data_IF_984959066342
#
_entry.id   IF_984959066342
#
_cell.length_a   1.000
_cell.length_b   1.000
_cell.length_c   1.000
_cell.angle_alpha   90.00
_cell.angle_beta   90.00
_cell.angle_gamma   90.00
#
_symmetry.space_group_name_H-M   'P 1'
#
loop_
_entity.id
_entity.type
_entity.pdbx_description
1 polymer ?
#
# COMPACT_ATOMS: atom_id res chain seq x y z
N UNK A 1 6.51 -28.69 7.19
CA UNK A 1 6.67 -27.93 5.92
C UNK A 1 5.44 -26.71 5.57
N UNK A 2 4.39 -26.96 6.38
CA UNK A 2 3.30 -25.76 6.09
C UNK A 2 3.25 -24.73 7.29
N UNK A 3 4.31 -24.95 8.42
CA UNK A 3 4.61 -23.99 9.60
C UNK A 3 5.58 -23.30 9.22
N UNK A 4 6.55 -23.84 8.60
CA UNK A 4 8.27 -23.15 8.40
C UNK A 4 7.76 -22.09 6.63
N UNK A 5 6.53 -22.45 6.03
CA UNK A 5 6.57 -21.52 4.98
C UNK A 5 5.39 -20.26 6.01
N UNK A 6 4.55 -20.41 6.64
CA UNK A 6 4.04 -19.48 7.25
C UNK A 6 4.75 -18.62 8.25
N UNK A 7 5.88 -19.49 8.81
CA UNK A 7 6.86 -18.38 9.14
C UNK A 7 7.74 -17.40 8.45
N UNK A 8 7.99 -18.24 7.58
CA UNK A 8 9.01 -17.07 6.27
C UNK A 8 8.14 -15.86 6.09
N UNK A 9 6.46 -16.82 5.72
CA UNK A 9 6.18 -15.60 5.19
C UNK A 9 6.01 -14.42 6.28
N UNK A 10 5.46 -14.66 7.16
CA UNK A 10 5.59 -13.92 8.80
C UNK A 10 6.58 -13.21 8.50
N UNK A 11 7.67 -13.54 8.65
CA UNK A 11 9.43 -12.96 9.25
C UNK A 11 9.46 -12.38 7.42
N UNK A 12 9.03 -12.40 6.27
CA UNK A 12 9.60 -11.40 5.54
C UNK A 12 8.15 -9.79 5.40
N UNK A 13 7.10 -10.37 5.85
CA UNK A 13 6.09 -9.14 6.11
C UNK A 13 6.62 -8.12 7.75
N UNK A 14 7.63 -8.98 8.74
CA UNK A 14 8.16 -8.27 9.72
C UNK A 14 9.07 -7.32 8.91
N UNK A 15 10.34 -7.77 8.32
CA UNK A 15 11.20 -7.40 7.67
C UNK A 15 10.90 -5.97 6.48
N UNK A 16 9.41 -6.31 5.73
CA UNK A 16 8.87 -5.19 4.83
C UNK A 16 8.78 -3.89 6.11
N UNK A 17 8.13 -4.06 7.38
CA UNK A 17 7.75 -3.48 8.02
C UNK A 17 8.91 -2.40 8.80
N UNK A 18 9.84 -3.37 9.31
CA UNK A 18 10.74 -2.31 9.65
C UNK A 18 11.76 -1.17 8.33
N UNK A 19 11.59 -1.33 7.57
CA UNK A 19 12.09 -0.71 5.93
C UNK A 19 11.11 0.68 5.57
N UNK A 20 9.84 0.46 6.63
CA UNK A 20 9.00 1.84 6.36
C UNK A 20 9.28 2.55 7.65
N UNK A 21 9.80 4.39 7.09
CA UNK A 21 10.28 5.40 7.74
C UNK A 21 8.51 6.23 7.76
N UNK A 22 8.20 6.41 9.30
CA UNK A 22 6.83 7.37 9.45
C UNK A 22 7.79 8.89 9.46
N UNK A 23 8.74 8.96 9.31
CA UNK A 23 9.76 10.28 8.83
C UNK A 23 9.75 10.66 7.67
N UNK A 24 9.62 9.96 6.90
CA UNK A 24 9.97 10.44 5.13
C UNK A 24 8.61 10.47 5.00
N UNK A 25 8.97 11.80 4.15
CA UNK A 25 7.84 12.41 3.22
C UNK A 25 7.69 11.90 1.51
N UNK A 26 6.95 11.28 1.30
CA UNK A 26 6.76 10.65 0.10
C UNK A 26 6.07 11.78 -0.60
N UNK A 27 6.61 11.40 -2.20
CA UNK A 27 6.65 12.19 -3.55
C UNK A 27 5.75 11.53 -4.83
N UNK A 28 5.86 10.22 -4.44
CA UNK A 28 5.35 8.82 -4.93
C UNK A 28 4.72 8.03 -4.70
N UNK A 29 4.23 6.82 -5.23
CA UNK A 29 4.19 5.34 -4.50
C UNK A 29 5.39 4.83 -4.44
N UNK A 30 5.60 4.57 -2.96
CA UNK A 30 6.52 3.42 -2.68
C UNK A 30 6.14 2.40 -1.53
N UNK A 31 7.17 1.63 -1.40
CA UNK A 31 7.01 1.47 0.13
C UNK A 31 6.97 2.34 1.41
N UNK A 32 5.82 2.46 1.79
CA UNK A 32 5.74 3.35 3.19
C UNK A 32 5.27 4.47 2.74
N UNK A 33 4.94 4.60 1.29
CA UNK A 33 3.69 5.74 1.43
C UNK A 33 1.99 5.44 1.67
N UNK A 34 1.41 6.36 1.72
CA UNK A 34 0.62 6.56 1.94
C UNK A 34 0.10 7.26 0.65
N UNK A 35 -1.24 6.51 -0.14
CA UNK A 35 -1.76 7.12 -1.67
C UNK A 35 -3.24 7.48 -0.86
N UNK A 36 -3.84 8.45 -1.01
CA UNK A 36 -5.09 8.75 -1.15
C UNK A 36 -5.91 9.20 -2.99
N UNK A 37 -6.74 8.22 -3.09
CA UNK A 37 -7.17 8.45 -4.19
C UNK A 37 -8.86 8.87 -4.05
N UNK A 38 -9.88 9.46 -4.93
CA UNK A 38 -10.95 9.52 -4.96
C UNK A 38 -11.72 8.49 -4.51
N UNK A 39 -11.43 6.82 -4.85
CA UNK A 39 -12.05 6.07 -3.96
C UNK A 39 -11.65 5.27 -2.97
N UNK A 40 -10.74 6.26 -2.47
CA UNK A 40 -10.04 5.49 -0.87
C UNK A 40 -8.33 5.72 -1.00
N UNK A 41 -8.06 5.06 0.47
CA UNK A 41 -6.82 4.83 0.77
C UNK A 41 -6.11 3.59 1.13
N UNK A 42 -4.96 3.90 0.37
CA UNK A 42 -4.26 2.83 0.21
C UNK A 42 -2.67 2.91 0.88
N UNK A 43 -2.33 2.21 1.81
CA UNK A 43 -1.09 2.08 2.24
C UNK A 43 -0.26 0.97 1.62
N UNK A 44 1.12 1.49 1.21
CA UNK A 44 2.19 0.01 0.37
C UNK A 44 2.65 -0.36 1.25
N UNK A 45 2.73 -1.26 2.27
CA UNK A 45 3.25 -1.62 2.95
C UNK A 45 3.05 -3.82 3.03
N UNK A 46 2.36 -4.16 3.83
CA UNK A 46 2.51 -5.55 3.94
C UNK A 46 0.77 -6.01 3.79
N UNK A 47 0.18 -7.21 2.90
CA UNK A 47 -0.99 -7.58 2.74
C UNK A 47 -1.92 -8.29 3.95
N UNK A 48 -2.01 -6.72 4.71
CA UNK A 48 -2.96 -6.60 5.82
C UNK A 48 -4.47 -7.15 5.66
N UNK A 49 -4.77 -6.27 4.53
CA UNK A 49 -6.40 -6.01 3.99
C UNK A 49 -6.64 -4.62 4.76
N UNK A 50 -7.75 -4.47 4.78
CA UNK A 50 -8.64 -3.36 5.66
C UNK A 50 -8.44 -2.70 6.52
N UNK A 51 -8.16 -1.91 7.33
CA UNK A 51 -7.81 -1.33 8.73
C UNK A 51 -8.70 -0.04 8.52
N UNK A 52 -9.40 -0.02 9.53
CA UNK A 52 -10.59 0.94 9.80
C UNK A 52 -10.19 1.61 10.74
N UNK A 53 -9.43 2.91 10.70
CA UNK A 53 -8.78 3.89 11.72
C UNK A 53 -9.56 4.92 11.83
N UNK A 54 -10.39 5.07 13.68
CA UNK A 54 -11.48 6.61 13.49
C UNK A 54 -12.06 6.59 12.54
N UNK A 55 -12.86 5.39 11.70
CA UNK A 55 -13.97 5.61 10.92
C UNK A 55 -13.33 5.51 9.36
N UNK A 56 -12.20 5.47 9.67
CA UNK A 56 -11.29 5.96 7.65
C UNK A 56 -11.34 4.44 7.62
N UNK A 57 -11.65 3.73 6.62
CA UNK A 57 -11.19 2.39 6.07
C UNK A 57 -9.80 3.23 5.12
N UNK A 58 -8.77 2.57 5.29
CA UNK A 58 -7.58 1.94 4.61
C UNK A 58 -6.94 0.76 3.99
N UNK A 59 -6.87 0.81 3.10
CA UNK A 59 -6.18 -0.64 2.44
C UNK A 59 -4.80 -1.12 2.47
N UNK A 60 -4.58 -1.66 3.36
CA UNK A 60 -2.97 -2.00 3.83
C UNK A 60 -2.62 -2.78 2.23
N UNK A 61 -1.97 -3.11 1.95
CA UNK A 61 -0.93 -3.31 0.58
C UNK A 61 0.09 -3.62 0.42
N UNK A 62 0.37 -4.73 0.02
CA UNK A 62 2.13 -5.04 -0.48
C UNK A 62 2.11 -4.70 -2.12
N UNK A 63 3.43 -3.63 -2.18
CA UNK A 63 3.54 -3.37 -3.58
C UNK A 63 3.74 -4.31 -4.69
N UNK A 64 4.18 -5.31 -4.20
CA UNK A 64 3.70 -6.17 -5.28
C UNK A 64 2.51 -6.94 -5.66
N UNK A 65 1.38 -6.42 -5.22
CA UNK A 65 0.28 -6.49 -5.64
C UNK A 65 -0.59 -6.31 -7.30
N UNK A 66 -1.38 -6.88 -7.43
CA UNK A 66 -1.86 -6.38 -9.14
C UNK A 66 -2.53 -4.63 -8.83
N UNK A 67 -2.88 -4.33 -7.79
CA UNK A 67 -3.36 -3.10 -7.49
C UNK A 67 -1.81 -2.47 -7.21
N UNK A 68 -1.07 -3.12 -6.06
CA UNK A 68 0.13 -2.35 -5.73
C UNK A 68 0.76 -1.84 -6.57
N UNK A 69 1.37 -2.67 -7.87
CA UNK A 69 1.63 -2.40 -8.36
C UNK A 69 1.64 -1.31 -9.70
N UNK A 70 0.02 -0.83 -9.84
CA UNK A 70 0.03 0.40 -10.81
C UNK A 70 -0.46 1.34 -9.60
N UNK A 71 0.09 1.12 -8.50
CA UNK A 71 0.20 2.45 -7.61
C UNK A 71 1.33 2.82 -7.34
N UNK A 72 2.66 1.72 -7.38
CA UNK A 72 3.74 2.16 -7.38
C UNK A 72 4.38 2.85 -8.42
N UNK A 73 5.35 4.27 -7.83
CA UNK A 73 5.73 5.00 -8.29
C UNK A 73 4.83 6.03 -9.23
N UNK A 74 3.54 5.89 -8.89
CA UNK A 74 2.30 6.87 -9.15
C UNK A 74 2.91 8.57 -8.11
N UNK A 75 2.63 9.77 -8.98
CA UNK A 75 2.43 10.71 -8.61
C UNK A 75 0.86 11.24 -8.24
N UNK A 76 0.83 12.64 -7.16
CA UNK A 76 -0.06 13.46 -7.38
C UNK A 76 -0.78 13.46 -9.11
N UNK A 77 -2.34 13.54 -9.09
CA UNK A 77 -2.68 13.55 -10.38
C UNK A 77 -2.46 12.23 -11.11
N UNK A 78 -1.75 11.33 -10.96
CA UNK A 78 -1.47 10.12 -11.70
C UNK A 78 -2.87 9.52 -11.92
N UNK A 79 -3.49 8.95 -12.93
CA UNK A 79 -4.61 8.11 -12.87
C UNK A 79 -4.06 6.51 -13.07
N UNK A 80 -4.89 5.27 -12.19
CA UNK A 80 -4.50 4.33 -12.72
C UNK A 80 -6.35 3.63 -13.01
N UNK A 81 -6.11 2.12 -13.55
CA UNK A 81 -7.11 1.92 -14.12
C UNK A 81 -7.18 0.31 -13.40
N UNK A 82 -8.32 -0.34 -12.39
CA UNK A 82 -8.27 -1.33 -12.11
C UNK A 82 -9.74 -1.78 -11.68
N UNK A 83 -9.51 -2.96 -12.42
CA UNK A 83 -11.16 -3.74 -12.50
C UNK A 83 -12.07 -2.77 -13.31
N UNK A 84 -11.60 -2.40 -14.16
CA UNK A 84 -12.43 -1.52 -14.68
C UNK A 84 -12.99 0.23 -14.50
N UNK A 85 -12.24 0.26 -13.26
CA UNK A 85 -12.74 1.86 -12.43
C UNK A 85 -11.23 2.92 -12.55
N UNK A 86 -11.45 3.73 -12.48
CA UNK A 86 -10.60 4.96 -12.75
C UNK A 86 -10.11 5.38 -10.94
N UNK A 87 -8.81 5.51 -10.61
CA UNK A 87 -8.00 6.20 -9.26
C UNK A 87 -7.48 7.24 -10.05
N UNK A 88 -8.06 8.20 -9.50
CA UNK A 88 -6.79 9.31 -9.33
C UNK A 88 -6.30 9.61 -8.26
N UNK A 89 -4.67 9.91 -8.17
CA UNK A 89 -3.96 9.77 -7.01
C UNK A 89 -4.12 11.38 -6.25
N UNK A 90 -4.86 11.68 -5.22
CA UNK A 90 -5.29 13.07 -4.53
C UNK A 90 -3.94 13.35 -3.98
N UNK A 91 -3.80 12.79 -3.18
CA UNK A 91 -2.28 13.24 -2.11
C UNK A 91 -1.66 11.52 -2.07
N UNK A 92 0.09 11.94 -1.46
CA UNK A 92 0.45 11.18 -1.52
C UNK A 92 1.38 11.34 0.20
N UNK A 93 1.23 10.94 0.80
CA UNK A 93 1.91 10.90 2.56
C UNK A 93 2.95 9.84 2.71
#
# INVERSE_FOLDING_TARGET
ELYAKQLNSAINELNTLKLISTKKKFTKGELGALLETQNGIYFLATSIGILSINGTNVMVLSPISPIGNLLLHKKKGDTITFRGNNFEIINIE
#
